data_IF_549941729154
#
_entry.id   IF_549941729154
#
_cell.length_a   1.000
_cell.length_b   1.000
_cell.length_c   1.000
_cell.angle_alpha   90.00
_cell.angle_beta   90.00
_cell.angle_gamma   90.00
#
_symmetry.space_group_name_H-M   'P 1'
#
loop_
_entity.id
_entity.type
_entity.pdbx_description
1 polymer ?
#
# COMPACT_ATOMS: atom_id res chain seq x y z
N UNK A 1 7.34 -7.70 -12.82
CA UNK A 1 6.82 -6.32 -12.21
C UNK A 1 5.80 -5.16 -12.79
N UNK A 2 7.02 -4.38 -13.46
CA UNK A 2 6.57 -3.39 -14.13
C UNK A 2 6.29 -3.58 -15.54
N UNK A 3 6.98 -4.78 -16.18
CA UNK A 3 6.33 -4.85 -17.54
C UNK A 3 4.66 -5.72 -17.53
N UNK A 4 4.32 -6.11 -16.03
CA UNK A 4 3.13 -6.29 -16.01
C UNK A 4 1.89 -5.18 -15.91
N UNK A 5 2.76 -4.21 -15.00
CA UNK A 5 1.76 -3.28 -14.43
C UNK A 5 1.89 -2.33 -15.73
N UNK A 6 2.57 -2.19 -16.53
CA UNK A 6 3.17 -1.51 -17.91
C UNK A 6 1.98 -1.83 -18.86
N UNK A 7 1.95 -3.11 -19.41
CA UNK A 7 0.94 -4.20 -19.77
C UNK A 7 -0.38 -3.63 -19.25
N UNK A 8 -0.67 -4.03 -18.25
CA UNK A 8 -2.49 -3.96 -17.61
C UNK A 8 -2.86 -1.92 -17.63
N UNK A 9 -2.12 -1.28 -17.73
CA UNK A 9 -2.45 -0.03 -17.38
C UNK A 9 -2.16 0.43 -18.80
N UNK A 10 -0.97 0.56 -19.19
CA UNK A 10 -0.51 1.22 -20.45
C UNK A 10 0.67 2.35 -20.37
N UNK A 11 0.88 2.12 -19.47
CA UNK A 11 2.08 2.97 -18.60
C UNK A 11 3.29 3.15 -18.21
N UNK A 12 4.12 3.96 -18.90
CA UNK A 12 5.57 3.39 -18.50
C UNK A 12 6.23 3.35 -17.17
N UNK A 13 6.39 2.37 -16.37
CA UNK A 13 6.75 2.43 -15.02
C UNK A 13 8.25 2.47 -15.32
N UNK A 14 8.49 3.63 -14.67
CA UNK A 14 10.12 3.98 -14.68
C UNK A 14 11.28 3.26 -13.22
N UNK A 15 10.82 3.39 -12.44
CA UNK A 15 11.00 2.96 -11.39
C UNK A 15 10.35 2.31 -10.64
N UNK A 16 10.93 1.17 -9.75
CA UNK A 16 10.19 0.39 -8.16
C UNK A 16 10.87 0.21 -7.36
N UNK A 17 10.25 0.43 -6.19
CA UNK A 17 10.85 1.01 -4.82
C UNK A 17 9.82 -1.15 -4.33
N UNK A 18 10.59 -1.82 -3.32
CA UNK A 18 9.81 -3.06 -2.86
C UNK A 18 10.27 -3.20 -1.72
N UNK A 19 9.88 -3.01 -0.33
CA UNK A 19 9.44 -2.58 0.97
C UNK A 19 9.32 -4.13 1.68
N UNK A 20 10.19 -4.75 2.71
CA UNK A 20 9.72 -5.83 3.40
C UNK A 20 9.30 -5.36 4.63
N UNK A 21 8.43 -5.80 5.22
CA UNK A 21 7.26 -5.89 6.41
C UNK A 21 8.42 -4.89 7.62
N UNK A 22 9.72 -5.56 7.33
CA UNK A 22 10.57 -4.57 8.96
C UNK A 22 10.33 -3.18 8.33
N UNK A 23 10.95 -3.21 7.05
CA UNK A 23 11.44 -1.53 6.56
C UNK A 23 10.22 -0.89 6.40
N UNK A 24 9.05 -1.59 6.00
CA UNK A 24 7.74 -0.92 6.17
C UNK A 24 7.85 -0.20 7.50
N UNK A 25 7.28 -0.72 8.76
CA UNK A 25 7.36 -0.76 10.19
C UNK A 25 8.33 0.69 10.25
N UNK A 26 9.64 0.05 10.25
CA UNK A 26 10.93 1.28 10.78
C UNK A 26 10.62 2.24 9.78
N UNK A 27 9.86 2.50 8.73
CA UNK A 27 10.01 3.92 7.95
C UNK A 27 8.32 4.58 8.41
N UNK A 28 7.74 4.03 8.62
CA UNK A 28 5.96 4.63 9.50
C UNK A 28 6.56 5.09 10.76
N UNK A 29 7.56 3.97 11.90
CA UNK A 29 8.23 4.89 12.75
C UNK A 29 9.05 5.82 12.92
N UNK A 30 9.54 5.97 12.06
CA UNK A 30 10.55 7.05 12.22
C UNK A 30 9.71 8.09 11.12
N UNK A 31 8.74 8.68 11.00
CA UNK A 31 8.47 9.99 10.70
C UNK A 31 7.07 10.12 11.94
N UNK A 32 6.93 9.16 13.08
CA UNK A 32 6.32 9.03 13.80
C UNK A 32 4.91 8.90 13.99
N UNK A 33 4.63 7.90 13.39
CA UNK A 33 3.58 7.26 12.99
C UNK A 33 2.60 7.97 12.12
N UNK A 34 1.61 7.14 11.55
CA UNK A 34 0.75 7.67 10.57
C UNK A 34 -0.72 8.11 10.94
N UNK A 35 -1.44 9.51 10.59
CA UNK A 35 -2.83 9.42 10.72
C UNK A 35 -3.66 8.66 9.33
N UNK A 36 -4.64 7.63 9.83
CA UNK A 36 -5.83 7.43 8.99
C UNK A 36 -7.25 8.09 9.37
N UNK A 37 -7.99 8.21 8.64
CA UNK A 37 -9.30 7.56 9.15
C UNK A 37 -9.99 6.45 8.55
N UNK A 38 -10.50 5.74 9.31
CA UNK A 38 -11.35 4.41 9.55
C UNK A 38 -12.19 4.48 9.15
N UNK A 39 -12.96 4.11 7.52
CA UNK A 39 -14.58 4.10 7.46
C UNK A 39 -15.19 3.44 8.15
N UNK A 40 -14.67 2.56 8.28
CA UNK A 40 -15.49 0.94 9.10
C UNK A 40 -15.14 0.67 10.15
N UNK A 41 -15.74 0.37 11.29
CA UNK A 41 -15.23 -0.46 12.34
C UNK A 41 -15.15 -1.81 12.01
N UNK A 42 -13.75 -2.49 12.27
CA UNK A 42 -13.60 -4.23 11.57
C UNK A 42 -12.85 -4.79 12.49
N UNK A 43 -13.18 -6.44 12.48
CA UNK A 43 -12.65 -7.18 13.47
C UNK A 43 -12.25 -8.11 12.49
N UNK A 44 -11.04 -8.79 12.67
CA UNK A 44 -9.96 -9.95 12.10
C UNK A 44 -9.51 -10.40 12.96
N UNK A 45 -10.10 -11.83 13.16
CA UNK A 45 -10.19 -13.03 14.23
C UNK A 45 -8.77 -13.91 13.87
N UNK A 46 -8.23 -13.96 12.69
CA UNK A 46 -7.91 -14.76 12.10
C UNK A 46 -6.38 -14.56 11.46
N UNK A 47 -5.77 -12.88 12.04
CA UNK A 47 -4.57 -12.65 11.77
C UNK A 47 -3.34 -13.38 12.04
N UNK A 48 -2.22 -13.63 11.25
CA UNK A 48 -1.53 -14.76 11.94
C UNK A 48 -0.69 -14.27 12.79
N UNK A 49 -0.41 -14.87 13.76
CA UNK A 49 1.07 -14.44 14.61
C UNK A 49 2.36 -15.02 13.82
N UNK A 50 3.12 -14.33 13.49
CA UNK A 50 4.62 -14.89 12.83
C UNK A 50 5.64 -15.87 14.19
N UNK A 51 5.94 -16.65 13.05
CA UNK A 51 6.03 -17.61 14.02
C UNK A 51 5.60 -18.94 14.64
N UNK A 52 3.82 -18.59 14.62
CA UNK A 52 3.16 -19.39 15.29
C UNK A 52 2.43 -20.11 14.48
N UNK A 53 2.97 -20.30 12.95
CA UNK A 53 2.22 -21.17 11.90
C UNK A 53 1.95 -22.78 12.23
N UNK A 54 2.68 -23.43 13.36
CA UNK A 54 2.36 -24.51 13.65
C UNK A 54 2.07 -24.81 14.69
N UNK A 55 1.67 -23.84 15.27
CA UNK A 55 1.06 -23.91 16.66
C UNK A 55 0.26 -24.69 17.42
N UNK A 56 -0.16 -24.95 18.05
CA UNK A 56 -1.05 -26.15 18.65
C UNK A 56 -2.06 -25.57 20.02
N UNK A 57 -3.10 -25.76 20.14
CA UNK A 57 -4.39 -25.40 19.18
C UNK A 57 -3.63 -24.46 17.60
N UNK A 58 -4.71 -24.92 16.72
CA UNK A 58 -4.54 -24.42 15.09
C UNK A 58 -5.04 -22.55 15.90
N UNK A 59 -6.13 -22.23 16.87
CA UNK A 59 -6.67 -20.46 17.42
C UNK A 59 -5.60 -20.05 17.74
N UNK A 60 -4.38 -20.86 18.43
CA UNK A 60 -3.07 -20.40 19.19
C UNK A 60 -2.32 -19.83 17.78
N UNK A 61 -2.14 -20.17 16.40
CA UNK A 61 -1.64 -19.31 15.74
C UNK A 61 -2.33 -17.74 15.29
N UNK A 62 -3.08 -17.25 15.58
CA UNK A 62 -3.67 -16.05 15.36
C UNK A 62 -4.14 -15.35 16.19
N UNK A 63 -4.16 -14.04 15.96
CA UNK A 63 -4.24 -13.23 16.96
C UNK A 63 -5.88 -12.11 16.39
N UNK A 64 -6.34 -11.63 17.30
CA UNK A 64 -7.36 -10.43 16.99
C UNK A 64 -6.93 -9.20 16.79
N UNK A 65 -7.36 -8.74 16.03
CA UNK A 65 -7.59 -7.43 15.32
C UNK A 65 -8.92 -6.40 15.63
N UNK A 66 -8.68 -5.80 16.30
CA UNK A 66 -9.94 -4.65 16.28
C UNK A 66 -9.63 -2.77 15.49
N UNK A 67 -10.27 -2.76 14.74
CA UNK A 67 -10.17 -1.02 14.31
C UNK A 67 -11.16 -0.69 14.47
N UNK A 68 -11.38 0.37 15.01
CA UNK A 68 -12.82 1.12 15.45
C UNK A 68 -12.67 2.83 14.29
N UNK A 69 -14.01 2.85 13.15
CA UNK A 69 -14.44 3.73 12.77
C UNK A 69 -13.59 5.36 13.17
N UNK A 70 -13.33 5.94 12.74
CA UNK A 70 -12.65 7.28 13.07
C UNK A 70 -11.59 7.83 12.89
N UNK A 71 -11.12 8.58 13.21
CA UNK A 71 -9.38 8.90 13.14
C UNK A 71 -8.53 8.06 14.47
N UNK A 72 -7.63 7.58 13.90
CA UNK A 72 -6.65 6.55 13.92
C UNK A 72 -5.02 6.79 13.87
N UNK A 73 -4.69 6.92 15.08
CA UNK A 73 -2.80 7.39 14.76
C UNK A 73 -2.70 5.60 14.78
N UNK A 74 -1.77 5.24 14.09
CA UNK A 74 -0.95 4.44 13.74
C UNK A 74 0.79 3.70 13.73
N UNK A 75 0.99 3.57 14.38
CA UNK A 75 2.41 3.05 14.60
C UNK A 75 2.76 1.92 13.33
N UNK A 76 4.18 1.97 13.32
CA UNK A 76 4.41 0.96 12.13
C UNK A 76 3.95 -0.24 12.13
N UNK A 77 4.30 -1.08 13.11
CA UNK A 77 3.44 -2.37 13.50
C UNK A 77 2.14 -2.34 13.30
N UNK A 78 0.90 -1.15 13.77
CA UNK A 78 -0.09 -1.34 13.94
C UNK A 78 -0.64 -0.83 12.35
N UNK A 79 0.05 0.09 11.79
CA UNK A 79 -0.17 0.26 10.17
C UNK A 79 0.12 -0.97 9.42
N UNK A 80 1.05 -1.87 9.51
CA UNK A 80 1.14 -2.98 8.98
C UNK A 80 0.11 -4.21 9.12
N UNK A 81 -0.54 -4.28 10.26
CA UNK A 81 -1.21 -4.97 10.05
C UNK A 81 -2.58 -4.55 10.00
N UNK A 82 -2.91 -3.14 9.83
CA UNK A 82 -4.04 -2.43 9.52
C UNK A 82 -4.32 -2.79 7.81
N UNK A 83 -3.25 -2.39 7.21
CA UNK A 83 -2.53 -2.50 5.53
C UNK A 83 -2.77 -4.63 5.21
N UNK A 84 -2.30 -5.05 5.82
CA UNK A 84 -2.89 -6.53 5.63
C UNK A 84 -3.89 -7.65 5.89
N UNK A 85 -4.65 -7.19 7.08
CA UNK A 85 -5.60 -8.14 7.30
C UNK A 85 -6.61 -8.00 6.07
N UNK A 86 -6.65 -9.50 6.15
CA UNK A 86 -7.81 -10.40 5.13
C UNK A 86 -8.65 -11.05 5.48
N UNK A 87 -9.00 -11.05 7.29
CA UNK A 87 -9.87 -12.11 7.11
C UNK A 87 -11.00 -11.37 8.19
N UNK A 88 -11.11 -10.12 7.99
CA UNK A 88 -12.10 -8.84 8.91
C UNK A 88 -13.43 -9.48 7.83
N UNK A 89 -14.53 -9.74 9.14
CA UNK A 89 -16.01 -10.06 9.45
C UNK A 89 -16.41 -8.79 7.95
N UNK A 90 -17.23 -9.37 7.16
CA UNK A 90 -17.96 -8.92 6.78
C UNK A 90 -17.39 -7.64 5.18
N UNK A 91 -17.53 -6.85 4.48
CA UNK A 91 -17.04 -6.57 3.28
C UNK A 91 -15.87 -5.86 3.97
N UNK A 92 -15.10 -5.55 4.78
CA UNK A 92 -13.36 -5.09 5.02
C UNK A 92 -12.78 -6.64 4.67
N UNK A 93 -13.44 -7.92 4.48
CA UNK A 93 -12.61 -8.89 4.73
C UNK A 93 -12.08 -9.34 3.11
N UNK A 94 -12.67 -8.13 2.23
CA UNK A 94 -12.41 -8.03 0.44
C UNK A 94 -10.78 -7.96 0.35
N UNK A 95 -10.26 -8.71 -0.65
CA UNK A 95 -8.69 -7.94 -1.47
C UNK A 95 -9.22 -6.05 -1.38
N UNK A 96 -10.14 -5.84 -1.99
CA UNK A 96 -10.75 -4.80 -2.65
C UNK A 96 -10.46 -4.14 -1.65
N UNK A 97 -11.11 -4.32 -0.17
CA UNK A 97 -10.85 -3.60 1.21
C UNK A 97 -9.37 -3.80 1.62
N UNK A 98 -8.81 -4.38 2.07
CA UNK A 98 -7.34 -4.58 1.97
C UNK A 98 -6.46 -3.42 0.89
N UNK A 99 -7.02 -3.51 -0.23
CA UNK A 99 -6.19 -2.57 -1.46
C UNK A 99 -6.28 -0.67 -1.01
N UNK A 100 -7.71 -0.69 -0.51
CA UNK A 100 -8.17 0.76 -0.05
C UNK A 100 -7.30 1.20 0.68
N UNK A 101 -7.12 -0.08 2.45
CA UNK A 101 -6.58 0.68 3.56
C UNK A 101 -4.76 0.44 3.22
N UNK A 102 -4.34 0.14 2.20
CA UNK A 102 -3.01 -0.22 1.41
C UNK A 102 -3.22 1.22 1.37
N UNK A 103 -3.66 2.06 0.13
CA UNK A 103 -3.77 3.34 -0.51
C UNK A 103 -4.20 4.45 0.88
N UNK A 104 -5.11 4.06 1.35
CA UNK A 104 -5.13 5.25 2.61
C UNK A 104 -4.07 5.77 4.10
N UNK A 105 -2.52 4.25 3.83
CA UNK A 105 -1.38 3.92 4.68
C UNK A 105 -0.32 4.79 3.83
N UNK A 106 -0.48 4.70 2.18
CA UNK A 106 0.75 5.52 1.28
C UNK A 106 0.07 6.88 1.72
N UNK A 107 -1.37 7.15 1.38
CA UNK A 107 -1.60 8.70 1.27
C UNK A 107 -1.17 9.39 2.89
N UNK A 108 -1.33 8.52 3.37
CA UNK A 108 -1.48 8.96 5.05
C UNK A 108 0.34 8.96 5.61
N UNK A 109 1.34 8.48 5.05
CA UNK A 109 2.79 8.37 4.90
C UNK A 109 3.15 9.77 4.25
N UNK A 110 2.47 9.86 2.98
CA UNK A 110 2.98 11.12 2.28
C UNK A 110 2.10 12.69 2.77
N UNK A 111 1.30 12.38 3.36
CA UNK A 111 0.98 13.47 4.17
C UNK A 111 2.05 13.69 5.23
N UNK A 112 1.80 12.88 6.08
CA UNK A 112 3.30 12.58 7.13
C UNK A 112 4.60 13.37 6.51
N UNK A 113 4.91 12.46 6.13
CA UNK A 113 6.22 13.14 5.29
C UNK A 113 6.47 14.54 4.68
N UNK A 114 5.61 14.91 3.96
CA UNK A 114 5.19 16.44 3.53
C UNK A 114 4.68 17.35 4.81
N UNK A 115 5.08 16.69 5.99
CA UNK A 115 4.57 17.57 7.10
C UNK A 115 5.51 18.81 7.33
N UNK A 116 6.08 19.60 7.59
CA UNK A 116 6.23 20.74 8.34
C UNK A 116 7.67 20.12 9.44
N UNK A 117 7.10 19.34 10.41
CA UNK A 117 7.80 19.19 11.60
C UNK A 117 8.70 17.59 10.70
N UNK A 118 8.26 17.01 9.95
CA UNK A 118 9.76 15.82 9.43
C UNK A 118 10.29 16.68 8.33
N UNK A 119 9.93 17.30 7.76
CA UNK A 119 10.65 17.91 6.46
C UNK A 119 11.66 18.83 7.05
N UNK A 120 11.54 19.24 8.04
CA UNK A 120 12.55 20.45 9.00
C UNK A 120 13.41 19.74 9.94
N UNK A 121 12.86 17.99 10.08
CA UNK A 121 13.83 17.36 10.82
C UNK A 121 14.96 16.45 10.12
N UNK A 122 16.62 16.73 10.02
CA UNK A 122 17.35 16.39 9.46
C UNK A 122 17.76 14.93 10.07
N UNK A 123 17.57 14.66 11.49
CA UNK A 123 17.60 13.60 11.87
C UNK A 123 16.45 12.47 11.15
N UNK A 124 15.21 12.74 11.11
CA UNK A 124 14.20 12.08 10.34
C UNK A 124 14.06 11.30 8.73
N UNK A 125 14.99 12.31 8.55
CA UNK A 125 15.43 12.05 7.15
C UNK A 125 16.51 11.64 7.45
N UNK A 126 17.21 11.40 7.59
CA UNK A 126 19.03 10.73 7.69
C UNK A 126 18.42 9.05 8.57
N UNK A 127 17.16 9.17 9.66
CA UNK A 127 16.79 7.61 9.57
C UNK A 127 16.06 6.99 8.51
N UNK A 128 15.04 7.76 7.74
CA UNK A 128 14.66 7.13 6.99
C UNK A 128 15.41 6.46 5.58
N UNK A 129 16.71 7.16 5.64
CA UNK A 129 17.32 6.99 4.39
C UNK A 129 18.31 5.60 5.09
N UNK A 130 18.69 5.68 6.48
CA UNK A 130 19.22 4.56 7.04
C UNK A 130 18.39 3.32 6.94
N UNK A 131 17.11 3.66 7.63
CA UNK A 131 15.92 2.55 7.66
C UNK A 131 15.74 1.28 6.44
N UNK A 132 15.70 2.00 4.81
CA UNK A 132 15.70 1.83 4.23
C UNK A 132 16.90 1.01 3.35
N UNK A 133 18.39 1.40 3.94
CA UNK A 133 19.41 0.57 2.94
C UNK A 133 19.04 -0.66 3.33
N UNK A 134 18.83 -2.06 3.95
CA UNK A 134 18.61 -3.00 3.85
C UNK A 134 17.24 -3.66 3.66
N UNK A 135 16.04 -3.57 3.67
CA UNK A 135 14.85 -3.53 3.50
C UNK A 135 14.24 -2.93 2.23
N UNK A 136 14.91 -2.56 1.49
CA UNK A 136 14.49 -1.37 0.33
C UNK A 136 15.35 -2.06 -0.80
N UNK A 137 14.53 -2.63 -1.93
CA UNK A 137 14.79 -2.90 -3.76
C UNK A 137 14.46 -2.27 -4.34
N UNK A 138 15.75 -0.97 -5.03
CA UNK A 138 15.00 -0.61 -6.10
C UNK A 138 15.93 -0.46 -7.62
N UNK A 139 15.29 -0.02 -8.49
CA UNK A 139 16.38 0.19 -9.90
C UNK A 139 16.60 1.56 -10.14
N UNK A 140 16.46 2.56 -8.75
CA UNK A 140 16.98 3.88 -9.03
C UNK A 140 18.53 3.63 -8.24
N UNK A 141 18.97 4.49 -9.12
CA UNK A 141 20.67 5.40 -8.74
C UNK A 141 20.67 6.05 -6.97
N UNK A 142 21.70 5.96 -6.66
CA UNK A 142 21.56 6.97 -5.37
C UNK A 142 21.37 8.84 -5.94
N UNK A 143 22.25 8.33 -7.22
CA UNK A 143 21.57 9.92 -7.93
C UNK A 143 20.02 10.09 -8.06
N UNK A 144 19.62 9.44 -8.50
CA UNK A 144 18.23 9.18 -9.02
C UNK A 144 17.10 9.08 -7.73
N UNK A 145 18.02 8.72 -6.80
CA UNK A 145 17.11 8.78 -5.35
C UNK A 145 17.32 10.21 -4.90
N UNK A 146 18.33 10.65 -5.16
CA UNK A 146 19.01 12.01 -4.49
C UNK A 146 18.00 13.27 -5.26
N UNK A 147 17.44 13.29 -6.24
CA UNK A 147 17.34 13.55 -7.62
C UNK A 147 15.43 13.86 -7.29
N UNK A 148 14.67 12.70 -6.69
CA UNK A 148 13.69 12.15 -6.27
C UNK A 148 12.93 13.05 -4.70
N UNK A 149 14.24 12.92 -3.95
CA UNK A 149 14.34 13.64 -2.61
C UNK A 149 13.83 15.44 -3.09
N UNK A 150 14.40 15.69 -4.57
CA UNK A 150 14.70 17.02 -4.43
C UNK A 150 13.25 17.59 -5.12
N UNK A 151 12.66 16.94 -5.71
CA UNK A 151 11.82 16.79 -6.54
C UNK A 151 10.65 16.19 -5.41
N UNK A 152 10.43 16.05 -4.25
CA UNK A 152 9.47 15.92 -3.38
C UNK A 152 9.21 17.12 -2.94
N UNK A 153 10.84 17.57 -2.44
CA UNK A 153 10.59 18.65 -1.36
C UNK A 153 10.28 19.57 -2.39
N UNK A 154 10.41 19.97 -3.28
CA UNK A 154 9.71 21.36 -4.58
C UNK A 154 8.32 20.52 -4.40
N UNK A 155 8.08 19.42 -4.68
CA UNK A 155 6.61 19.24 -5.10
C UNK A 155 5.62 19.24 -3.66
N UNK A 156 6.35 19.81 -2.77
CA UNK A 156 5.90 19.87 -1.33
C UNK A 156 5.32 21.38 -1.12
N UNK A 157 5.54 21.99 -1.62
CA UNK A 157 5.26 23.37 -2.00
C UNK A 157 4.11 23.56 -2.93
N UNK A 158 3.33 22.44 -3.60
CA UNK A 158 2.57 22.71 -4.60
C UNK A 158 1.11 21.81 -3.83
N UNK A 159 0.07 22.01 -4.00
CA UNK A 159 -0.64 21.27 -3.52
C UNK A 159 -1.17 20.41 -5.15
N UNK A 160 -1.19 19.20 -5.03
CA UNK A 160 -0.71 18.55 -5.82
C UNK A 160 -1.26 17.33 -5.85
N UNK A 161 -2.28 16.78 -6.60
CA UNK A 161 -3.56 15.51 -6.11
C UNK A 161 -2.99 14.79 -6.27
N UNK A 162 -3.20 14.11 -5.48
CA UNK A 162 -2.94 12.25 -5.36
C UNK A 162 -4.30 11.91 -5.94
N UNK A 163 -4.19 10.52 -6.65
CA UNK A 163 -5.09 9.66 -7.59
C UNK A 163 -5.21 8.57 -7.91
N UNK A 164 -5.96 7.97 -7.02
CA UNK A 164 -6.32 6.50 -7.37
C UNK A 164 -6.97 6.05 -8.55
N UNK A 165 -6.57 4.81 -9.05
CA UNK A 165 -7.39 4.48 -10.02
C UNK A 165 -8.54 3.13 -9.87
N UNK A 166 -9.13 3.44 -9.49
CA UNK A 166 -10.05 1.90 -8.99
C UNK A 166 -10.61 1.22 -10.53
N UNK A 167 -10.09 0.47 -10.56
CA UNK A 167 -10.40 -0.51 -11.56
C UNK A 167 -10.87 -1.85 -11.44
N UNK A 168 -11.58 -1.64 -10.05
CA UNK A 168 -12.23 -2.76 -9.74
C UNK A 168 -13.60 -3.31 -10.59
N UNK A 169 -14.20 -2.21 -11.74
CA UNK A 169 -15.43 -2.67 -12.73
C UNK A 169 -14.31 -2.85 -13.70
N UNK A 170 -13.52 -3.40 -13.66
CA UNK A 170 -12.82 -4.01 -15.34
C UNK A 170 -12.01 -4.85 -14.85
N UNK A 171 -12.44 -5.67 -13.50
CA UNK A 171 -11.65 -7.04 -13.50
C UNK A 171 -12.80 -7.99 -12.96
N UNK A 172 -13.16 -9.12 -12.57
CA UNK A 172 -13.88 -10.26 -12.64
C UNK A 172 -12.78 -11.37 -11.59
N UNK A 173 -13.77 -12.43 -11.00
CA UNK A 173 -13.08 -13.51 -10.86
C UNK A 173 -13.88 -14.46 -11.78
N UNK A 174 -13.29 -15.50 -12.72
CA UNK A 174 -14.33 -15.87 -13.59
C UNK A 174 -14.85 -17.27 -13.26
N UNK A 175 -15.75 -17.56 -13.33
CA UNK A 175 -16.66 -18.55 -12.81
C UNK A 175 -15.99 -20.13 -12.85
N UNK A 176 -15.49 -20.06 -13.86
CA UNK A 176 -14.64 -21.37 -14.11
C UNK A 176 -12.71 -21.45 -14.30
N UNK A 177 -12.68 -21.45 -12.86
CA UNK A 177 -10.90 -21.58 -12.25
C UNK A 177 -10.75 -22.48 -12.67
N UNK A 178 -11.03 -23.91 -13.54
CA UNK A 178 -10.24 -24.74 -14.13
C UNK A 178 -8.66 -24.50 -14.54
N UNK A 179 -8.93 -23.16 -15.71
CA UNK A 179 -7.71 -22.71 -16.36
C UNK A 179 -6.61 -22.55 -15.43
N UNK A 180 -7.05 -22.13 -14.11
CA UNK A 180 -6.24 -21.27 -13.79
C UNK A 180 -5.87 -22.13 -12.25
N UNK A 181 -6.31 -23.83 -12.25
CA UNK A 181 -5.86 -24.54 -10.89
C UNK A 181 -6.57 -24.48 -10.18
N UNK A 182 -7.62 -24.04 -10.16
CA UNK A 182 -8.54 -23.55 -8.93
C UNK A 182 -8.15 -22.71 -8.16
N UNK A 183 -7.24 -21.31 -8.76
CA UNK A 183 -6.46 -20.25 -7.91
C UNK A 183 -7.93 -19.41 -8.29
N UNK A 184 -8.00 -18.60 -6.77
CA UNK A 184 -8.86 -16.92 -7.41
C UNK A 184 -7.63 -16.29 -8.34
N UNK A 185 -8.25 -15.65 -9.62
CA UNK A 185 -7.37 -14.84 -10.16
C UNK A 185 -8.57 -13.74 -10.65
N UNK A 186 -7.88 -12.63 -11.01
CA UNK A 186 -8.77 -11.56 -11.45
C UNK A 186 -8.51 -11.79 -12.93
N UNK A 187 -9.53 -11.53 -13.58
CA UNK A 187 -9.10 -11.09 -15.04
C UNK A 187 -10.10 -9.96 -15.75
N UNK A 188 -9.35 -9.67 -16.64
CA UNK A 188 -10.25 -8.59 -17.57
C UNK A 188 -11.41 -8.97 -18.20
N UNK A 189 -12.43 -7.77 -17.55
CA UNK A 189 -14.28 -7.75 -18.07
C UNK A 189 -13.81 -7.46 -19.55
N UNK A 190 -13.37 -6.65 -19.97
CA UNK A 190 -12.96 -5.74 -21.54
C UNK A 190 -11.79 -6.06 -22.01
N UNK A 191 -11.28 -5.32 -22.95
CA UNK A 191 -9.96 -5.43 -24.04
C UNK A 191 -9.25 -3.89 -22.85
N UNK A 192 -8.03 -4.77 -23.19
CA UNK A 192 -6.89 -3.38 -22.47
C UNK A 192 -6.51 -2.25 -22.95
N UNK A 193 -7.39 -2.08 -23.99
CA UNK A 193 -7.65 -1.22 -24.90
C UNK A 193 -8.49 0.01 -24.06
N UNK A 194 -9.41 -0.63 -23.66
CA UNK A 194 -10.46 -0.03 -22.92
C UNK A 194 -10.06 0.82 -21.68
N UNK A 195 -9.06 -0.35 -20.93
CA UNK A 195 -8.37 -0.45 -19.65
C UNK A 195 -7.67 0.96 -19.94
N UNK A 196 -6.64 1.11 -20.81
CA UNK A 196 -5.73 1.96 -21.49
C UNK A 196 -6.41 3.16 -21.21
N UNK A 197 -7.51 3.17 -21.92
CA UNK A 197 -8.16 4.44 -22.13
C UNK A 197 -8.73 5.14 -21.24
N UNK A 198 -9.43 4.17 -20.32
CA UNK A 198 -9.81 4.96 -18.78
C UNK A 198 -8.79 5.63 -17.78
N UNK A 199 -7.60 4.53 -18.02
CA UNK A 199 -6.21 5.21 -17.23
C UNK A 199 -5.73 6.00 -17.75
N UNK A 200 -5.66 6.44 -19.31
CA UNK A 200 -5.20 7.60 -19.40
C UNK A 200 -6.14 8.92 -19.54
N UNK A 201 -7.46 8.60 -19.33
CA UNK A 201 -8.44 9.66 -19.49
C UNK A 201 -8.45 10.86 -17.69
N UNK A 202 -8.33 9.38 -17.03
CA UNK A 202 -8.28 9.61 -15.08
C UNK A 202 -7.19 10.59 -14.93
N UNK A 203 -5.92 10.54 -15.73
CA UNK A 203 -4.37 11.34 -15.87
C UNK A 203 -4.27 12.48 -16.65
N UNK A 204 -5.30 12.15 -17.74
CA UNK A 204 -5.33 13.62 -18.43
C UNK A 204 -6.22 14.63 -18.43
N UNK A 205 -7.46 14.53 -16.86
CA UNK A 205 -8.09 15.57 -16.54
C UNK A 205 -8.00 16.61 -15.47
N UNK A 206 -6.65 17.27 -16.19
CA UNK A 206 -5.52 18.65 -15.83
C UNK A 206 -6.40 19.50 -16.08
#
# INVERSE_FOLDING_TARGET
MKSAVGELTGLSVHYTIVLDFQGFEKTIDAVGGIDVEIQHTFDDYLYPIPGQEAAEPESARYEHLHFAAGQAHLDGATALKFARSRHAVGEEGTDFARSTRQEQVILAFKNKLLSSTTLLSLSTLQSLVGNLQNSLVTDMSNLEIGAFIRLFLDYSKREAPSRSLDLTSYYVSPKNLGPYQGQWVLVPQTSLEEIHAYVAKELQTQ
#
